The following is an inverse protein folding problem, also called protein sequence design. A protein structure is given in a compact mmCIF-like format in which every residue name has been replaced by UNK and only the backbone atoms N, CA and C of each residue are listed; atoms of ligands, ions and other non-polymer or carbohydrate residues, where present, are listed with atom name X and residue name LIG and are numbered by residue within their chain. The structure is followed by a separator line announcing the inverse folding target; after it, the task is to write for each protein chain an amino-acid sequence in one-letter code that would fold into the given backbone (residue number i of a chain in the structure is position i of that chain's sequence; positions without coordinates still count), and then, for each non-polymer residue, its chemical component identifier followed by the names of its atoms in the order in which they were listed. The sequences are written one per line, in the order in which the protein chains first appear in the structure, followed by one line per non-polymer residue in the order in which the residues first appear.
data_IF_765504514702
#
_entry.id   IF_765504514702
#
_cell.length_a   1.000
_cell.length_b   1.000
_cell.length_c   1.000
_cell.angle_alpha   90.00
_cell.angle_beta   90.00
_cell.angle_gamma   90.00
#
_symmetry.space_group_name_H-M   'P 1'
#
loop_
_entity.id
_entity.type
_entity.pdbx_description
1 polymer ?
#
# COMPACT_ATOMS: atom_id res chain seq x y z
N UNK A 1 -19.69 -1.04 88.24
CA UNK A 1 -19.13 -0.19 87.64
C UNK A 1 -18.88 -0.58 86.78
N UNK A 2 -19.75 0.22 85.69
CA UNK A 2 -20.02 0.34 84.14
C UNK A 2 -19.04 0.59 84.01
N UNK A 3 -17.71 0.42 82.78
CA UNK A 3 -16.46 0.87 82.05
C UNK A 3 -17.38 1.43 80.91
N UNK A 4 -17.03 2.69 80.75
CA UNK A 4 -17.69 3.48 79.09
C UNK A 4 -16.58 3.64 78.53
N UNK A 5 -16.52 2.88 77.34
CA UNK A 5 -15.77 2.86 76.43
C UNK A 5 -16.45 4.14 75.26
N UNK A 6 -15.30 4.95 75.25
CA UNK A 6 -15.30 5.84 74.25
C UNK A 6 -15.01 6.08 73.28
N UNK A 7 -16.05 5.63 71.70
CA UNK A 7 -16.15 5.68 70.50
C UNK A 7 -14.88 7.19 70.36
N UNK A 8 -13.61 6.85 69.66
CA UNK A 8 -13.03 7.77 68.99
C UNK A 8 -13.23 7.86 67.52
N UNK A 9 -13.85 8.42 66.80
CA UNK A 9 -13.82 8.30 65.12
C UNK A 9 -12.01 8.88 64.79
N UNK A 10 -11.94 8.06 63.72
CA UNK A 10 -10.70 7.93 63.13
C UNK A 10 -11.08 9.12 62.20
N UNK A 11 -11.04 10.56 62.21
CA UNK A 11 -11.19 11.42 60.92
C UNK A 11 -9.63 10.78 59.73
N UNK A 12 -9.43 10.42 58.56
CA UNK A 12 -8.10 10.75 57.36
C UNK A 12 -7.82 12.23 58.00
N UNK A 13 -6.78 12.64 57.69
CA UNK A 13 -6.04 13.99 57.57
C UNK A 13 -6.21 13.69 56.11
N UNK A 14 -6.21 15.27 55.48
CA UNK A 14 -6.23 15.04 54.25
C UNK A 14 -4.27 15.70 53.95
N UNK A 15 -4.21 14.69 52.98
CA UNK A 15 -2.64 15.60 52.44
C UNK A 15 -2.79 16.52 51.49
N UNK A 16 -2.24 17.87 52.31
CA UNK A 16 -1.91 18.80 51.84
C UNK A 16 -1.03 18.79 50.79
N UNK A 17 -0.86 18.42 49.58
CA UNK A 17 0.50 18.47 48.62
C UNK A 17 -0.38 18.50 47.10
N UNK A 18 -0.21 19.77 46.62
CA UNK A 18 -0.55 20.61 45.48
C UNK A 18 0.44 19.55 44.66
N UNK A 19 -0.27 19.15 43.97
CA UNK A 19 0.31 18.17 43.20
C UNK A 19 0.11 18.95 41.80
N UNK A 20 1.66 20.02 41.40
CA UNK A 20 1.62 20.26 40.56
C UNK A 20 1.38 19.77 39.29
N UNK A 21 0.31 19.40 38.68
CA UNK A 21 -0.14 18.55 36.91
C UNK A 21 1.42 19.43 36.07
N UNK A 22 2.03 18.60 36.34
CA UNK A 22 2.89 19.08 34.45
C UNK A 22 1.99 19.05 33.64
N UNK A 23 1.79 20.01 33.23
CA UNK A 23 1.36 20.23 31.75
C UNK A 23 2.18 18.85 30.59
N UNK A 24 0.64 18.39 29.83
CA UNK A 24 1.63 17.44 29.40
C UNK A 24 2.47 17.78 28.33
N UNK A 25 3.48 17.26 28.23
CA UNK A 25 4.96 18.30 27.22
C UNK A 25 4.21 17.66 25.28
N UNK A 26 3.20 19.23 24.77
CA UNK A 26 3.50 19.32 23.60
C UNK A 26 4.91 18.02 22.54
N UNK A 27 3.71 17.35 22.11
CA UNK A 27 4.80 16.30 21.49
C UNK A 27 5.11 17.55 19.98
N UNK A 28 6.65 17.83 19.97
CA UNK A 28 7.61 18.33 19.37
C UNK A 28 7.67 17.38 18.24
N UNK A 29 6.79 17.77 16.77
CA UNK A 29 7.30 16.76 15.78
C UNK A 29 9.12 16.65 15.79
N UNK A 30 9.77 15.96 15.10
CA UNK A 30 11.03 15.79 15.06
C UNK A 30 11.23 16.46 13.57
N UNK A 31 12.67 17.61 13.64
CA UNK A 31 13.09 17.78 12.83
C UNK A 31 13.48 16.56 11.36
N UNK A 32 12.90 17.18 10.00
CA UNK A 32 12.84 16.52 8.88
C UNK A 32 14.07 15.83 8.42
N UNK A 33 14.33 14.62 8.22
CA UNK A 33 15.62 14.12 8.18
C UNK A 33 15.63 12.76 7.29
N UNK A 34 16.19 12.68 5.91
CA UNK A 34 16.35 11.59 4.77
C UNK A 34 16.88 10.21 5.90
N UNK A 35 15.71 9.57 5.47
CA UNK A 35 16.41 8.17 6.05
C UNK A 35 16.97 7.29 5.33
N UNK A 36 17.96 6.56 5.71
CA UNK A 36 19.03 6.20 4.57
C UNK A 36 19.09 4.69 4.63
N UNK A 37 18.22 3.84 5.10
CA UNK A 37 17.64 2.26 5.33
C UNK A 37 16.70 1.89 4.88
N UNK A 38 16.31 0.77 4.31
CA UNK A 38 15.53 0.32 3.64
C UNK A 38 13.87 0.30 4.37
N UNK A 39 14.04 0.73 5.98
CA UNK A 39 13.13 0.49 6.85
C UNK A 39 12.76 1.96 7.31
N UNK A 40 11.32 2.64 6.82
CA UNK A 40 11.21 3.96 6.84
C UNK A 40 10.21 4.15 7.91
N UNK A 41 10.31 5.47 8.92
CA UNK A 41 9.58 5.72 9.90
C UNK A 41 8.56 6.89 9.79
N UNK A 42 7.59 7.10 10.63
CA UNK A 42 6.93 8.30 10.20
C UNK A 42 6.20 8.88 12.01
N UNK A 43 6.96 9.68 12.49
CA UNK A 43 6.25 9.81 14.30
C UNK A 43 4.25 10.62 14.06
N UNK A 44 4.54 10.67 12.84
CA UNK A 44 3.26 11.40 12.56
C UNK A 44 2.43 11.69 11.49
N UNK A 45 1.04 11.27 10.89
CA UNK A 45 1.09 11.88 9.63
C UNK A 45 1.21 12.69 8.42
N UNK A 46 1.74 13.92 9.37
CA UNK A 46 1.72 15.00 8.54
C UNK A 46 3.37 15.79 9.57
N UNK A 47 4.45 16.33 8.76
CA UNK A 47 5.84 16.88 9.41
C UNK A 47 5.52 18.40 9.43
N UNK A 48 6.34 18.94 10.09
CA UNK A 48 6.28 20.52 10.41
C UNK A 48 4.88 21.23 11.02
N UNK A 49 4.73 22.45 10.86
CA UNK A 49 3.36 22.55 11.98
C UNK A 49 1.88 22.47 11.28
N UNK A 50 1.99 22.35 9.71
CA UNK A 50 0.93 22.62 8.65
C UNK A 50 0.51 21.16 8.31
N UNK A 51 -0.50 21.19 7.91
CA UNK A 51 -1.06 20.03 7.53
C UNK A 51 -1.03 20.00 5.81
N UNK A 52 -0.82 18.74 5.78
CA UNK A 52 -0.72 17.97 4.36
C UNK A 52 -1.87 16.99 3.93
N UNK A 53 -2.39 17.43 2.91
CA UNK A 53 -3.95 16.80 2.57
C UNK A 53 -5.22 16.95 3.71
N UNK A 54 -5.75 16.07 4.16
CA UNK A 54 -7.17 16.47 5.06
C UNK A 54 -6.91 14.91 5.89
N UNK A 55 -6.79 15.47 7.41
CA UNK A 55 -6.72 14.26 8.21
C UNK A 55 -8.10 13.29 8.54
N UNK A 56 -8.81 14.19 8.21
CA UNK A 56 -10.01 12.83 8.06
C UNK A 56 -9.75 11.86 7.25
N UNK A 57 -8.72 12.20 5.59
CA UNK A 57 -9.40 10.92 4.74
C UNK A 57 -8.21 9.59 5.00
N UNK A 58 -9.63 8.85 4.64
CA UNK A 58 -9.36 7.46 5.66
C UNK A 58 -7.97 6.55 4.64
N UNK A 59 -6.38 6.41 4.55
CA UNK A 59 -6.12 6.05 3.88
C UNK A 59 -5.06 6.55 3.01
N UNK A 60 -4.68 8.18 3.81
CA UNK A 60 -4.02 9.32 3.48
C UNK A 60 -3.07 8.65 3.79
N UNK A 61 -1.75 8.63 2.28
CA UNK A 61 -0.59 8.68 2.76
C UNK A 61 0.48 9.24 4.13
N UNK A 62 1.28 8.66 4.61
CA UNK A 62 2.45 9.89 5.56
C UNK A 62 2.85 10.88 4.87
N UNK A 63 2.88 12.14 5.06
CA UNK A 63 3.83 12.80 4.27
C UNK A 63 5.35 13.19 4.34
N UNK A 64 5.52 12.11 5.61
CA UNK A 64 7.45 11.95 6.05
C UNK A 64 7.44 10.86 4.67
N UNK A 65 6.93 9.83 4.04
CA UNK A 65 7.09 9.06 2.74
C UNK A 65 7.41 9.83 1.85
N UNK A 66 6.36 10.54 0.97
CA UNK A 66 6.75 11.29 0.14
C UNK A 66 7.49 12.56 0.62
N UNK A 67 8.06 13.00 1.10
CA UNK A 67 8.77 14.25 1.42
C UNK A 67 10.45 13.74 1.59
N UNK A 68 10.19 12.26 1.85
CA UNK A 68 11.63 11.35 1.98
C UNK A 68 12.15 11.15 0.29
N UNK A 69 10.88 10.68 -0.36
CA UNK A 69 10.70 10.24 -2.28
C UNK A 69 11.08 11.43 -2.72
N UNK A 70 10.72 12.97 -2.56
CA UNK A 70 10.85 13.85 -3.46
C UNK A 70 12.37 14.64 -2.84
N UNK A 71 12.83 14.23 -1.95
CA UNK A 71 14.35 14.59 -1.61
C UNK A 71 15.28 14.27 -2.16
N UNK A 72 14.98 12.62 -2.19
CA UNK A 72 15.79 11.60 -3.27
C UNK A 72 15.85 11.68 -4.50
N UNK A 73 14.95 11.99 -5.35
CA UNK A 73 14.41 11.40 -6.79
C UNK A 73 14.11 12.63 -7.36
N UNK A 74 13.71 14.00 -7.44
CA UNK A 74 13.39 15.43 -7.79
C UNK A 74 14.33 16.26 -7.24
N UNK A 75 14.18 17.64 -7.72
CA UNK A 75 14.56 18.49 -7.84
C UNK A 75 13.76 20.19 -7.74
N UNK A 76 13.97 21.34 -7.74
CA UNK A 76 12.69 22.05 -7.20
C UNK A 76 12.63 22.71 -8.62
N UNK A 77 11.40 22.77 -9.08
CA UNK A 77 10.82 22.71 -10.55
C UNK A 77 10.17 21.41 -11.26
N UNK A 78 11.06 19.95 -11.10
CA UNK A 78 10.70 18.86 -11.15
C UNK A 78 9.28 18.92 -11.00
N UNK A 79 8.70 18.26 -12.40
CA UNK A 79 6.93 17.55 -12.45
C UNK A 79 6.60 16.30 -11.48
N UNK A 80 5.52 16.60 -9.91
CA UNK A 80 5.62 15.55 -9.73
C UNK A 80 4.06 15.01 -9.89
N UNK A 81 3.41 13.98 -10.29
CA UNK A 81 2.22 13.68 -10.46
C UNK A 81 1.49 12.63 -9.79
N UNK A 82 0.68 12.68 -9.10
CA UNK A 82 -0.19 11.61 -8.28
C UNK A 82 -1.44 11.04 -9.11
N UNK A 83 -1.73 9.85 -9.79
CA UNK A 83 -3.04 9.44 -10.34
C UNK A 83 -4.00 8.52 -9.42
N UNK A 84 -3.98 9.07 -8.21
CA UNK A 84 -4.57 8.46 -7.00
C UNK A 84 -4.99 9.10 -5.51
N UNK A 85 -4.94 10.65 -6.42
CA UNK A 85 -4.12 12.06 -5.22
C UNK A 85 -5.13 11.82 -4.19
N UNK A 86 -6.64 11.10 -4.01
CA UNK A 86 -7.36 11.13 -2.64
C UNK A 86 -7.34 12.74 -2.16
N UNK A 87 -6.72 12.80 -0.94
CA UNK A 87 -7.04 14.24 -0.06
C UNK A 87 -5.92 15.14 -0.64
N UNK A 88 -4.85 14.60 -1.54
CA UNK A 88 -3.93 15.95 -1.77
C UNK A 88 -2.28 15.83 -1.12
N UNK A 89 -2.22 14.98 -0.32
CA UNK A 89 -0.54 14.77 0.18
C UNK A 89 0.40 14.43 -0.28
N UNK A 90 0.49 14.38 -1.83
CA UNK A 90 1.65 14.54 -2.74
C UNK A 90 1.59 15.80 -2.77
N UNK A 91 0.37 17.00 -3.62
CA UNK A 91 0.37 18.04 -3.78
C UNK A 91 1.30 18.77 -2.29
N UNK A 92 0.37 18.68 -1.76
CA UNK A 92 1.28 20.20 -0.41
C UNK A 92 2.75 19.58 -0.55
N UNK A 93 3.31 18.49 -0.21
CA UNK A 93 4.32 18.24 -0.16
C UNK A 93 5.59 18.39 -1.11
N UNK A 94 4.70 18.72 -2.32
CA UNK A 94 5.29 18.93 -3.45
C UNK A 94 5.60 20.49 -3.41
N UNK A 95 4.54 20.83 -3.28
CA UNK A 95 4.11 22.36 -3.11
C UNK A 95 5.45 23.45 -1.68
N UNK A 96 5.30 22.23 -0.70
CA UNK A 96 6.46 22.34 0.30
C UNK A 96 7.90 22.46 -0.40
N UNK A 97 8.10 21.83 -0.75
CA UNK A 97 9.54 21.48 -1.56
C UNK A 97 10.03 21.98 -3.32
N UNK A 98 9.08 22.94 -3.24
CA UNK A 98 9.17 24.18 -4.65
C UNK A 98 8.64 22.74 -5.79
N UNK A 99 8.66 21.93 -6.02
CA UNK A 99 8.23 21.24 -6.96
C UNK A 99 6.38 21.61 -7.98
N UNK A 100 6.77 21.12 -9.09
CA UNK A 100 4.98 21.37 -9.90
C UNK A 100 4.49 20.51 -9.69
N UNK A 101 3.04 20.21 -9.30
CA UNK A 101 2.58 19.54 -9.11
C UNK A 101 1.16 18.99 -9.83
N UNK A 102 0.68 17.90 -10.47
CA UNK A 102 -0.75 17.25 -11.00
C UNK A 102 -1.19 16.25 -9.92
N UNK A 103 -2.05 16.32 -9.39
CA UNK A 103 -3.13 15.54 -9.04
C UNK A 103 -4.54 15.27 -9.72
N UNK A 104 -4.51 13.95 -9.81
CA UNK A 104 -5.90 13.11 -9.94
C UNK A 104 -6.21 12.37 -9.59
N UNK A 105 -8.06 12.34 -9.50
CA UNK A 105 -8.38 11.71 -8.98
C UNK A 105 -10.01 11.19 -9.51
N UNK A 106 -10.46 10.18 -9.77
CA UNK A 106 -11.63 10.13 -10.30
C UNK A 106 -12.75 10.59 -9.47
N UNK A 107 -12.96 10.97 -8.18
CA UNK A 107 -13.43 11.70 -7.19
C UNK A 107 -12.65 12.62 -6.15
N UNK A 108 -12.12 13.57 -6.76
CA UNK A 108 -11.68 15.30 -6.43
C UNK A 108 -12.20 15.35 -5.24
N UNK A 109 -11.48 15.70 -3.97
CA UNK A 109 -11.87 15.89 -2.79
C UNK A 109 -11.18 17.47 -2.88
N UNK A 110 -10.52 18.24 -3.55
CA UNK A 110 -10.69 19.58 -3.73
C UNK A 110 -10.36 19.85 -4.80
N UNK A 111 -10.21 21.54 -4.85
CA UNK A 111 -10.28 21.86 -6.21
C UNK A 111 -8.88 21.47 -7.42
N UNK A 112 -7.85 21.47 -6.70
CA UNK A 112 -6.66 21.65 -7.51
C UNK A 112 -6.18 20.09 -7.62
N UNK A 113 -7.53 19.20 -7.65
CA UNK A 113 -7.66 18.22 -7.91
C UNK A 113 -8.31 17.47 -8.81
N UNK A 114 -7.72 16.94 -10.08
CA UNK A 114 -8.11 17.37 -11.37
C UNK A 114 -9.19 15.82 -11.62
N UNK A 115 -10.35 15.73 -12.15
CA UNK A 115 -11.18 14.65 -12.75
C UNK A 115 -10.90 13.81 -13.07
N UNK A 116 -9.84 12.73 -13.27
CA UNK A 116 -9.37 11.97 -14.43
C UNK A 116 -9.56 10.56 -13.74
N UNK A 117 -9.07 9.32 -14.82
CA UNK A 117 -9.16 8.05 -14.46
C UNK A 117 -7.43 7.51 -14.56
N UNK A 118 -6.75 6.86 -13.46
CA UNK A 118 -5.54 6.53 -13.43
C UNK A 118 -5.34 5.67 -14.82
N UNK A 119 -5.74 5.28 -15.49
CA UNK A 119 -6.16 4.43 -16.75
C UNK A 119 -5.83 5.63 -18.37
N UNK A 120 -6.04 6.77 -18.25
CA UNK A 120 -6.52 7.61 -19.08
C UNK A 120 -6.23 9.24 -18.37
N UNK A 121 -4.26 9.40 -18.04
CA UNK A 121 -4.24 11.16 -17.74
C UNK A 121 -4.61 12.03 -18.60
N UNK A 122 -4.82 13.05 -18.23
CA UNK A 122 -4.44 14.29 -19.33
C UNK A 122 -3.46 14.82 -19.34
N UNK A 123 -2.02 14.24 -19.24
CA UNK A 123 -0.73 14.39 -18.97
C UNK A 123 -0.20 14.21 -20.57
N UNK A 124 0.74 14.78 -21.24
CA UNK A 124 1.01 14.37 -22.05
C UNK A 124 2.47 13.61 -21.99
N UNK A 125 3.10 13.12 -23.13
CA UNK A 125 3.84 11.80 -23.41
C UNK A 125 5.85 12.50 -22.39
N UNK A 126 5.82 11.52 -21.73
CA UNK A 126 7.38 12.32 -21.58
C UNK A 126 7.66 13.69 -20.83
N UNK A 127 6.53 13.83 -20.07
CA UNK A 127 6.22 15.37 -19.48
C UNK A 127 6.93 14.98 -17.97
N UNK A 128 6.58 13.97 -17.14
CA UNK A 128 6.24 13.78 -15.86
C UNK A 128 8.17 13.32 -15.29
N UNK A 129 8.39 13.92 -14.20
CA UNK A 129 9.57 13.61 -13.69
C UNK A 129 9.74 12.31 -12.63
N UNK A 130 8.51 12.58 -11.72
CA UNK A 130 8.01 11.81 -10.49
C UNK A 130 6.57 11.01 -10.63
N UNK A 131 6.57 10.37 -10.47
CA UNK A 131 5.04 9.68 -9.92
C UNK A 131 5.18 9.13 -9.04
N UNK A 132 4.31 9.18 -7.92
CA UNK A 132 3.22 8.78 -6.47
C UNK A 132 2.29 8.37 -7.23
N UNK A 133 2.00 7.02 -6.47
CA UNK A 133 0.98 6.11 -6.67
C UNK A 133 0.74 5.06 -5.14
N UNK A 134 -0.49 5.88 -4.52
CA UNK A 134 -0.68 4.88 -3.55
C UNK A 134 -2.37 4.21 -3.81
N UNK A 135 -2.06 3.40 -4.57
CA UNK A 135 -3.47 3.11 -5.31
C UNK A 135 -4.60 2.46 -4.30
N UNK A 136 -5.82 3.01 -4.52
CA UNK A 136 -6.95 2.12 -3.19
C UNK A 136 -6.86 0.40 -3.67
N UNK A 137 -6.61 -0.63 -3.01
CA UNK A 137 -6.44 -1.91 -3.12
C UNK A 137 -7.69 -2.77 -2.15
N UNK A 138 -8.35 -2.29 -1.19
CA UNK A 138 -8.93 -2.62 -0.45
C UNK A 138 -10.50 -2.35 -0.68
N UNK A 139 -11.42 -3.66 -0.73
CA UNK A 139 -12.33 -3.34 -1.34
C UNK A 139 -13.62 -3.36 0.48
N UNK A 140 -12.84 -3.68 1.19
CA UNK A 140 -13.56 -2.98 2.40
C UNK A 140 -13.34 -1.24 3.15
N UNK A 141 -12.65 -0.75 1.62
CA UNK A 141 -12.81 0.73 2.34
C UNK A 141 -13.49 1.34 1.26
N UNK A 142 -14.53 1.61 1.01
CA UNK A 142 -15.15 2.74 0.07
C UNK A 142 -14.57 3.98 -0.26
N UNK A 143 -13.96 3.95 -1.24
CA UNK A 143 -13.19 5.27 -1.71
C UNK A 143 -14.36 5.94 -2.55
N UNK A 144 -14.70 5.59 -3.11
CA UNK A 144 -15.48 5.96 -4.46
C UNK A 144 -16.71 5.84 -4.79
N UNK A 145 -18.11 6.31 -4.89
CA UNK A 145 -19.31 5.31 -6.37
C UNK A 145 -18.92 5.38 -7.21
N UNK A 146 -17.97 5.80 -7.80
CA UNK A 146 -17.47 6.06 -9.22
C UNK A 146 -17.19 4.77 -9.66
N UNK A 147 -17.80 3.79 -10.98
CA UNK A 147 -17.43 3.31 -11.41
C UNK A 147 -15.72 3.15 -12.03
N UNK A 148 -14.98 3.77 -12.31
CA UNK A 148 -13.72 3.96 -12.54
C UNK A 148 -12.95 3.54 -11.17
N UNK A 149 -13.49 3.48 -10.14
CA UNK A 149 -12.42 3.44 -9.08
C UNK A 149 -12.24 2.17 -9.10
N UNK A 150 -10.89 2.09 -8.84
CA UNK A 150 -10.05 0.40 -8.97
C UNK A 150 -9.74 -0.03 -7.74
N UNK A 151 -10.63 0.78 -6.48
CA UNK A 151 -11.03 0.23 -5.22
C UNK A 151 -12.01 -0.59 -4.91
N UNK A 152 -12.89 -0.72 -6.11
CA UNK A 152 -13.99 -1.51 -6.19
C UNK A 152 -13.52 -2.98 -7.10
N UNK A 153 -12.22 -3.20 -7.30
CA UNK A 153 -12.12 -4.18 -7.94
C UNK A 153 -11.46 -5.05 -6.87
N UNK A 154 -11.55 -6.55 -7.14
CA UNK A 154 -10.55 -7.82 -6.21
C UNK A 154 -9.75 -7.93 -6.65
N UNK A 155 -8.34 -8.54 -5.75
CA UNK A 155 -7.51 -8.82 -5.66
C UNK A 155 -7.30 -10.34 -5.97
N UNK A 156 -8.43 -11.27 -5.46
CA UNK A 156 -8.79 -12.53 -5.28
C UNK A 156 -9.00 -12.99 -6.88
N UNK A 157 -9.63 -12.15 -7.99
CA UNK A 157 -10.12 -12.80 -9.19
C UNK A 157 -9.30 -11.94 -10.13
N UNK A 158 -8.42 -11.07 -9.85
CA UNK A 158 -7.26 -10.51 -10.90
C UNK A 158 -7.76 -10.02 -11.63
N UNK A 159 -9.00 -8.87 -11.31
CA UNK A 159 -9.49 -8.01 -12.10
C UNK A 159 -8.60 -6.38 -11.84
N UNK A 160 -8.58 -6.23 -10.27
CA UNK A 160 -6.86 -5.56 -9.52
C UNK A 160 -6.02 -5.22 -10.32
N UNK A 161 -5.31 -6.46 -10.67
CA UNK A 161 -4.07 -6.37 -11.89
C UNK A 161 -4.10 -6.43 -12.64
N UNK A 162 -5.50 -6.43 -13.38
CA UNK A 162 -5.67 -5.97 -15.18
C UNK A 162 -5.56 -4.22 -15.52
N UNK A 163 -6.50 -4.07 -13.84
CA UNK A 163 -6.47 -2.88 -14.15
C UNK A 163 -5.55 -1.63 -14.07
N UNK A 164 -4.40 -2.54 -13.03
CA UNK A 164 -3.09 -1.60 -12.71
C UNK A 164 -1.97 -1.91 -13.74
N UNK A 165 -2.49 -2.83 -14.46
CA UNK A 165 -1.38 -3.17 -15.82
C UNK A 165 -1.49 -1.68 -16.57
N UNK A 166 -3.13 -1.47 -16.78
CA UNK A 166 -3.22 0.16 -17.20
C UNK A 166 -2.88 1.14 -16.92
N UNK A 167 -2.86 1.23 -15.59
CA UNK A 167 -2.20 2.33 -14.66
C UNK A 167 -0.42 2.90 -14.63
N UNK A 168 0.20 1.40 -14.75
CA UNK A 168 1.78 1.31 -14.98
C UNK A 168 1.56 1.77 -16.26
N UNK A 169 1.07 0.59 -17.81
CA UNK A 169 1.14 1.46 -18.90
C UNK A 169 1.03 2.80 -18.90
N UNK A 170 -0.04 3.69 -18.49
CA UNK A 170 0.07 5.31 -18.48
C UNK A 170 0.56 5.55 -17.62
N UNK A 171 1.30 5.62 -16.73
CA UNK A 171 2.66 6.07 -15.79
C UNK A 171 3.49 6.06 -16.35
N UNK A 172 4.23 4.99 -17.42
CA UNK A 172 5.19 4.26 -18.00
C UNK A 172 5.35 5.79 -19.68
N UNK A 173 3.85 6.13 -19.89
CA UNK A 173 3.67 6.95 -21.01
C UNK A 173 4.05 8.20 -20.32
N UNK A 174 3.81 8.66 -19.20
CA UNK A 174 3.93 10.25 -18.85
C UNK A 174 4.88 10.42 -18.12
N UNK A 175 5.61 9.14 -18.20
CA UNK A 175 7.19 9.44 -17.20
C UNK A 175 8.05 10.02 -18.18
N UNK A 176 9.21 10.39 -17.98
CA UNK A 176 10.60 10.75 -18.97
C UNK A 176 10.85 9.91 -18.58
N UNK A 177 12.33 9.45 -19.56
CA UNK A 177 13.09 8.32 -19.74
C UNK A 177 14.31 8.85 -18.39
N UNK A 178 14.20 7.82 -17.54
CA UNK A 178 14.89 7.92 -16.38
C UNK A 178 14.27 8.83 -15.33
N UNK A 179 12.94 8.64 -15.54
CA UNK A 179 11.99 9.14 -14.43
C UNK A 179 11.81 8.34 -13.37
N UNK A 180 11.49 8.81 -12.22
CA UNK A 180 10.77 7.44 -10.98
C UNK A 180 9.53 7.47 -11.02
N UNK A 181 9.00 6.42 -10.16
CA UNK A 181 7.86 5.87 -9.87
C UNK A 181 8.14 5.62 -8.71
N UNK A 182 7.25 6.19 -7.36
CA UNK A 182 7.40 5.82 -6.19
C UNK A 182 5.59 4.97 -5.74
N UNK A 183 5.43 3.25 -5.91
CA UNK A 183 4.53 2.68 -5.70
C UNK A 183 4.42 2.67 -4.32
N UNK A 184 3.32 2.82 -3.37
CA UNK A 184 2.67 2.36 -1.69
C UNK A 184 1.91 1.65 -1.76
N UNK A 185 1.84 0.12 -0.97
CA UNK A 185 0.86 -0.94 -1.07
C UNK A 185 0.85 -1.44 0.03
N UNK A 186 -0.13 -2.34 0.47
CA UNK A 186 0.15 -3.14 1.65
C UNK A 186 -0.51 -5.04 0.85
N UNK A 187 -0.05 -5.60 1.38
CA UNK A 187 -0.71 -6.49 1.41
C UNK A 187 -1.99 -7.27 1.96
N UNK A 188 -3.13 -7.62 1.64
CA UNK A 188 -3.95 -8.04 1.97
C UNK A 188 -4.68 -9.33 3.13
N UNK A 189 -5.30 -9.64 3.76
CA UNK A 189 -5.30 -10.83 4.51
C UNK A 189 -7.49 -10.69 4.72
N UNK A 190 -7.77 -11.97 4.01
CA UNK A 190 -9.22 -11.80 4.07
C UNK A 190 -9.97 -13.20 5.25
N UNK A 191 -10.24 -12.49 6.38
CA UNK A 191 -10.40 -13.98 7.15
C UNK A 191 -11.59 -14.50 7.17
N UNK A 192 -12.62 -14.04 5.75
CA UNK A 192 -13.75 -14.66 5.80
C UNK A 192 -14.69 -14.31 4.40
N UNK A 193 -15.16 -15.70 4.35
CA UNK A 193 -16.27 -15.46 2.76
C UNK A 193 -15.16 -15.86 1.81
N UNK A 194 -15.84 -15.77 0.22
CA UNK A 194 -15.06 -16.11 -0.76
C UNK A 194 -14.15 -14.77 -0.93
N UNK A 195 -12.74 -15.64 -1.49
CA UNK A 195 -11.33 -14.95 -1.33
C UNK A 195 -10.61 -14.95 -0.41
N UNK A 196 -11.59 -15.90 0.94
CA UNK A 196 -10.68 -16.16 2.00
C UNK A 196 -9.06 -16.28 1.89
N UNK A 197 -7.98 -15.69 2.85
CA UNK A 197 -6.95 -16.10 2.28
C UNK A 197 -5.89 -14.47 2.67
N UNK A 198 -4.81 -15.18 2.39
CA UNK A 198 -3.45 -13.82 1.81
C UNK A 198 -3.42 -13.44 0.45
N UNK A 199 -3.33 -12.23 0.31
CA UNK A 199 -2.50 -11.72 -1.28
C UNK A 199 -1.98 -10.88 -1.01
N UNK A 200 -1.05 -11.46 -1.60
CA UNK A 200 0.15 -10.86 -2.17
C UNK A 200 0.35 -9.80 -3.25
N UNK A 201 -0.52 -8.61 -2.44
CA UNK A 201 -0.97 -7.55 -3.88
C UNK A 201 0.08 -7.19 -3.78
N UNK A 202 1.30 -6.70 -3.01
CA UNK A 202 2.78 -5.98 -3.06
C UNK A 202 3.69 -6.75 -4.47
N UNK A 203 3.60 -8.00 -4.04
CA UNK A 203 4.58 -8.73 -4.83
C UNK A 203 4.09 -8.98 -6.63
N UNK A 204 2.55 -9.02 -6.29
CA UNK A 204 2.21 -9.00 -8.22
C UNK A 204 2.24 -7.91 -8.70
N UNK A 205 1.99 -6.36 -8.02
CA UNK A 205 2.24 -5.77 -8.57
C UNK A 205 3.90 -5.43 -9.17
N UNK A 206 4.77 -5.65 -7.75
CA UNK A 206 5.90 -5.73 -7.87
C UNK A 206 6.28 -6.14 -9.41
N UNK A 207 5.81 -7.48 -9.70
CA UNK A 207 6.37 -8.13 -10.87
C UNK A 207 5.80 -7.45 -12.11
N UNK A 208 4.51 -7.07 -12.38
CA UNK A 208 3.91 -5.97 -13.33
C UNK A 208 4.90 -5.11 -13.32
N UNK A 209 4.90 -4.05 -12.17
CA UNK A 209 6.06 -3.05 -12.46
C UNK A 209 7.36 -3.54 -13.50
N UNK A 210 8.07 -4.19 -13.08
CA UNK A 210 9.40 -5.19 -13.88
C UNK A 210 8.94 -5.39 -15.44
N UNK A 211 7.76 -5.59 -15.63
CA UNK A 211 7.87 -5.09 -17.22
C UNK A 211 8.32 -4.20 -17.77
N UNK A 212 8.04 -2.86 -17.13
CA UNK A 212 8.63 -1.70 -17.77
C UNK A 212 9.06 -0.95 -17.09
N UNK A 213 9.80 -0.85 -16.10
CA UNK A 213 10.19 -0.24 -15.15
C UNK A 213 11.70 -1.19 -14.52
N UNK A 214 13.10 -0.42 -14.13
CA UNK A 214 14.22 -1.02 -13.47
C UNK A 214 14.20 -0.98 -12.19
N UNK A 215 14.08 -1.88 -11.42
CA UNK A 215 13.98 -1.77 -9.75
C UNK A 215 15.21 -1.16 -9.32
N UNK A 216 14.83 0.19 -8.24
CA UNK A 216 15.97 0.92 -7.60
C UNK A 216 15.96 0.57 -6.43
N UNK A 217 15.01 -0.16 -5.57
CA UNK A 217 14.60 -0.34 -4.23
C UNK A 217 13.57 -0.98 -3.22
N UNK A 218 13.37 -1.50 -2.32
CA UNK A 218 12.38 -1.92 -2.11
C UNK A 218 11.80 -1.40 -0.38
N UNK A 219 11.20 -0.41 -0.56
CA UNK A 219 11.10 0.19 1.43
C UNK A 219 9.98 -0.65 2.10
N UNK A 220 10.51 -0.91 3.26
CA UNK A 220 9.80 -1.44 4.37
C UNK A 220 9.14 0.16 5.33
N UNK A 221 7.30 0.29 5.21
CA UNK A 221 7.07 1.56 5.63
C UNK A 221 6.06 0.97 7.07
N UNK A 222 7.17 1.51 7.92
CA UNK A 222 6.28 0.86 9.21
C UNK A 222 4.62 1.44 9.53
N UNK A 223 3.61 0.29 9.88
CA UNK A 223 2.36 1.47 9.86
C UNK A 223 2.01 1.72 11.09
N UNK A 224 1.57 2.68 11.41
CA UNK A 224 1.44 2.74 12.63
C UNK A 224 -0.54 2.96 13.24
N UNK A 225 -1.16 2.07 12.62
CA UNK A 225 -2.61 2.07 12.48
C UNK A 225 -3.20 1.76 14.05
N UNK A 226 -3.81 2.44 14.80
CA UNK A 226 -4.36 2.23 15.94
C UNK A 226 -4.66 0.77 16.19
N UNK A 227 -5.30 -0.50 15.22
CA UNK A 227 -5.81 -1.05 15.12
C UNK A 227 -4.96 -2.48 15.50
N UNK A 228 -3.70 -2.19 15.15
CA UNK A 228 -2.84 -3.05 15.33
C UNK A 228 -1.91 -2.74 17.23
N UNK A 229 -2.84 -1.73 17.99
CA UNK A 229 -2.38 -1.94 19.10
C UNK A 229 -3.99 -2.62 19.87
N UNK A 230 -5.15 -2.58 19.03
CA UNK A 230 -6.02 -3.31 19.65
C UNK A 230 -6.01 -4.06 20.73
N UNK A 231 -6.33 -4.79 21.80
CA UNK A 231 -5.92 -5.96 22.27
C UNK A 231 -6.71 -7.06 21.63
N UNK A 232 -8.13 -6.85 21.16
CA UNK A 232 -8.86 -7.68 20.77
C UNK A 232 -8.75 -8.02 19.53
N UNK A 233 -8.20 -7.45 18.23
CA UNK A 233 -7.23 -7.38 17.17
C UNK A 233 -6.21 -8.29 17.43
N UNK A 234 -5.37 -8.33 18.20
CA UNK A 234 -4.38 -9.13 18.62
C UNK A 234 -4.09 -10.34 18.89
N UNK A 235 -5.56 -10.43 20.14
CA UNK A 235 -5.94 -11.78 20.83
C UNK A 235 -6.59 -12.65 19.06
N UNK A 236 -7.10 -11.75 18.20
CA UNK A 236 -8.09 -12.20 17.20
C UNK A 236 -6.99 -12.71 16.11
N UNK A 237 -5.93 -12.04 16.19
CA UNK A 237 -5.01 -12.83 14.83
C UNK A 237 -3.66 -14.02 15.19
N UNK A 238 -3.82 -14.23 17.44
CA UNK A 238 -3.12 -14.78 17.86
C UNK A 238 -4.18 -16.20 18.01
N UNK A 239 -5.25 -16.03 18.28
CA UNK A 239 -6.16 -17.07 18.32
C UNK A 239 -6.70 -17.71 17.06
N UNK A 240 -6.81 -17.14 15.78
CA UNK A 240 -7.31 -17.11 14.80
C UNK A 240 -5.77 -17.63 13.42
N UNK A 241 -4.76 -17.28 14.04
CA UNK A 241 -3.60 -17.75 13.39
C UNK A 241 -3.10 -17.16 12.40
N UNK A 242 -3.37 -15.57 12.29
CA UNK A 242 -3.05 -14.97 10.78
C UNK A 242 -2.21 -13.57 11.43
N UNK A 243 -1.74 -12.57 10.57
CA UNK A 243 -0.68 -11.82 11.27
C UNK A 243 -1.52 -10.70 11.00
N UNK A 244 -1.38 -9.34 11.94
CA UNK A 244 -2.09 -8.00 11.19
C UNK A 244 -0.67 -7.25 10.71
N UNK A 245 -0.67 -6.58 9.48
CA UNK A 245 -0.02 -6.35 8.56
C UNK A 245 0.89 -5.14 9.19
N UNK A 246 1.85 -4.93 9.59
CA UNK A 246 3.02 -4.16 10.62
C UNK A 246 3.53 -2.87 9.44
N UNK A 247 3.71 -3.35 8.37
CA UNK A 247 3.91 -2.62 7.47
C UNK A 247 3.40 -1.87 6.04
N UNK A 248 3.62 -1.33 5.32
CA UNK A 248 3.35 -1.14 3.72
C UNK A 248 4.83 -1.47 2.88
N UNK A 249 5.02 -1.83 1.71
CA UNK A 249 5.43 -1.72 0.70
C UNK A 249 5.76 0.24 0.09
N UNK A 250 6.83 0.24 0.01
CA UNK A 250 7.15 0.71 -1.37
C UNK A 250 7.91 0.63 -1.94
N UNK A 251 7.66 0.41 -3.15
CA UNK A 251 8.58 -0.10 -4.18
C UNK A 251 9.27 1.55 -4.70
N UNK A 252 10.44 1.72 -5.29
CA UNK A 252 11.07 2.56 -5.84
C UNK A 252 11.36 1.92 -7.17
N UNK A 253 11.18 2.55 -8.87
CA UNK A 253 11.36 1.89 -9.74
C UNK A 253 11.48 3.41 -10.84
N UNK A 254 12.51 2.88 -11.37
CA UNK A 254 12.94 3.78 -12.35
C UNK A 254 12.20 3.49 -14.04
N UNK A 255 12.27 4.75 -14.88
CA UNK A 255 12.11 4.51 -16.17
C UNK A 255 13.39 4.00 -17.28
N UNK A 256 13.36 3.16 -18.04
CA UNK A 256 14.69 2.97 -18.47
C UNK A 256 14.82 3.97 -19.36
N UNK A 257 16.08 4.13 -20.48
CA UNK A 257 16.47 4.73 -21.35
C UNK A 257 16.60 6.18 -21.13
N UNK A 258 16.69 6.94 -19.99
CA UNK A 258 17.20 8.30 -19.85
C UNK A 258 19.29 8.23 -19.03
N UNK A 259 19.94 9.75 -19.16
CA UNK A 259 21.47 9.78 -18.71
C UNK A 259 20.65 9.94 -17.56
N UNK A 260 20.82 9.23 -16.11
CA UNK A 260 20.30 9.52 -15.38
C UNK A 260 21.88 9.55 -14.50
N UNK A 261 22.03 10.73 -13.41
CA UNK A 261 23.08 11.05 -12.80
C UNK A 261 23.15 10.68 -12.00
N UNK A 262 22.44 9.37 -11.36
CA UNK A 262 22.37 8.59 -10.40
C UNK A 262 21.93 9.63 -9.24
N UNK A 263 21.68 9.37 -7.64
CA UNK A 263 21.50 9.74 -6.71
C UNK A 263 22.20 10.84 -6.33
N UNK A 264 21.64 12.25 -7.10
CA UNK A 264 22.36 13.42 -6.75
C UNK A 264 22.74 13.79 -5.58
N UNK A 265 23.85 14.14 -5.07
CA UNK A 265 23.58 14.47 -3.51
C UNK A 265 22.74 15.80 -2.72
N UNK A 266 22.15 15.37 -1.89
CA UNK A 266 21.22 15.76 -0.88
C UNK A 266 22.01 17.36 -0.91
N UNK A 267 21.36 18.77 -1.56
CA UNK A 267 21.79 20.01 -1.41
C UNK A 267 21.29 19.92 -0.34
N UNK A 268 21.93 20.94 0.88
CA UNK A 268 21.67 21.23 2.09
C UNK A 268 20.05 22.08 1.98
N UNK A 269 18.92 22.42 2.69
CA UNK A 269 17.95 22.72 2.59
C UNK A 269 18.45 24.40 2.64
N UNK A 270 17.80 25.01 1.61
CA UNK A 270 17.96 26.41 1.65
C UNK A 270 16.95 27.37 2.74
N UNK A 271 17.07 27.83 3.82
CA UNK A 271 16.58 28.68 4.42
C UNK A 271 14.81 29.12 3.47
N UNK A 272 13.69 28.41 3.77
CA UNK A 272 12.30 29.10 2.65
C UNK A 272 12.68 30.55 3.28
N UNK A 273 12.06 30.81 1.80
CA UNK A 273 12.13 32.40 1.40
C UNK A 273 10.85 32.80 1.39
N UNK A 274 10.40 33.87 2.00
CA UNK A 274 8.86 34.23 2.42
C UNK A 274 8.44 33.82 0.93
N UNK A 275 6.73 33.78 1.00
CA UNK A 275 6.08 33.57 -0.30
C UNK A 275 6.13 34.70 -1.32
N UNK A 276 6.57 34.86 -2.23
CA UNK A 276 6.23 35.62 -3.42
C UNK A 276 4.59 34.73 -4.38
N UNK A 277 3.40 35.13 -3.80
CA UNK A 277 2.80 35.09 -4.25
C UNK A 277 2.48 34.85 -6.36
N UNK A 278 2.83 33.97 -6.56
CA UNK A 278 3.01 33.95 -8.46
C UNK A 278 1.07 33.43 -8.38
N UNK A 279 0.29 33.74 -9.36
CA UNK A 279 -0.93 33.28 -9.51
C UNK A 279 -0.76 32.05 -10.67
N UNK A 280 -1.04 30.82 -10.03
CA UNK A 280 -1.04 29.74 -10.81
C UNK A 280 -2.17 29.99 -12.22
N UNK A 281 -1.15 29.83 -13.32
CA UNK A 281 -1.72 29.46 -15.00
C UNK A 281 -3.05 28.57 -14.50
N UNK A 282 -4.16 29.16 -14.75
CA UNK A 282 -5.35 28.20 -14.74
C UNK A 282 -5.53 27.59 -16.16
N UNK A 283 -5.33 25.93 -15.85
CA UNK A 283 -5.01 24.85 -17.00
C UNK A 283 -6.45 24.70 -17.29
N UNK A 284 -7.18 25.24 -18.48
CA UNK A 284 -8.54 24.99 -19.40
C UNK A 284 -8.19 23.29 -20.12
N UNK A 285 -8.26 22.32 -20.13
CA UNK A 285 -8.72 21.19 -20.23
C UNK A 285 -9.80 20.36 -20.56
N UNK A 286 -10.23 20.79 -22.02
CA UNK A 286 -11.60 20.24 -22.76
C UNK A 286 -12.28 18.37 -22.32
N UNK A 287 -13.02 18.72 -21.58
CA UNK A 287 -13.59 17.42 -21.54
C UNK A 287 -13.75 16.06 -22.89
N UNK A 288 -13.52 15.21 -23.09
CA UNK A 288 -13.72 14.26 -24.27
C UNK A 288 -13.45 13.18 -23.34
N UNK A 289 -14.31 12.33 -22.93
CA UNK A 289 -14.35 10.82 -22.79
C UNK A 289 -13.95 10.25 -23.82
N UNK A 290 -12.87 9.39 -24.26
CA UNK A 290 -12.25 8.43 -25.13
C UNK A 290 -13.15 7.19 -25.40
N UNK A 291 -13.73 7.67 -26.57
CA UNK A 291 -14.59 5.89 -27.01
C UNK A 291 -13.73 4.68 -27.14
N UNK A 292 -12.12 4.92 -26.82
CA UNK A 292 -11.84 3.84 -26.89
C UNK A 292 -11.85 2.99 -25.76
N UNK A 293 -11.91 3.51 -24.43
CA UNK A 293 -12.27 3.05 -23.32
C UNK A 293 -13.14 2.15 -23.46
N UNK A 294 -14.34 2.94 -23.19
CA UNK A 294 -15.58 2.10 -23.67
C UNK A 294 -16.09 0.68 -24.49
N UNK A 295 -14.69 0.67 -25.74
CA UNK A 295 -14.91 -0.15 -26.39
C UNK A 295 -14.15 -1.79 -25.89
N UNK A 296 -12.98 -1.05 -24.92
CA UNK A 296 -12.27 -1.94 -24.51
C UNK A 296 -13.24 -3.08 -22.94
N UNK A 297 -13.64 -2.09 -22.23
CA UNK A 297 -14.81 -2.62 -21.35
C UNK A 297 -15.54 -3.38 -21.63
N UNK A 298 -16.36 -3.86 -22.60
CA UNK A 298 -17.06 -4.62 -23.19
C UNK A 298 -16.15 -6.12 -23.55
N UNK A 299 -14.92 -5.75 -24.25
CA UNK A 299 -14.19 -7.01 -24.00
C UNK A 299 -13.97 -7.55 -22.57
N UNK A 300 -13.91 -7.48 -21.69
CA UNK A 300 -13.29 -7.86 -20.19
C UNK A 300 -14.99 -8.96 -19.95
N UNK A 301 -15.95 -8.04 -20.46
CA UNK A 301 -16.91 -8.90 -20.29
C UNK A 301 -17.28 -10.13 -21.15
N UNK A 302 -16.57 -10.39 -22.02
CA UNK A 302 -16.57 -12.05 -22.95
C UNK A 302 -15.72 -12.60 -22.12
N UNK A 303 -14.59 -12.13 -21.20
CA UNK A 303 -13.31 -13.11 -21.01
C UNK A 303 -14.26 -14.04 -19.87
N UNK A 304 -15.05 -13.01 -18.92
CA UNK A 304 -15.56 -13.78 -18.14
C UNK A 304 -16.54 -15.34 -18.49
N UNK A 305 -17.27 -15.30 -19.41
CA UNK A 305 -17.76 -16.31 -19.96
C UNK A 305 -17.23 -17.12 -20.19
N UNK A 306 -15.88 -17.42 -21.02
CA UNK A 306 -15.06 -18.34 -21.12
C UNK A 306 -14.18 -19.08 -19.76
N UNK A 307 -14.11 -18.02 -19.28
CA UNK A 307 -13.20 -18.91 -18.00
C UNK A 307 -14.08 -19.87 -16.99
N UNK A 308 -15.30 -18.90 -16.85
CA UNK A 308 -16.27 -19.73 -16.23
C UNK A 308 -16.44 -21.04 -16.82
N UNK A 309 -16.73 -21.26 -18.04
CA UNK A 309 -16.73 -22.49 -18.64
C UNK A 309 -15.40 -23.69 -18.61
N UNK A 310 -13.96 -23.33 -18.80
CA UNK A 310 -13.17 -23.83 -18.34
C UNK A 310 -13.21 -24.72 -16.90
N UNK A 311 -13.60 -23.78 -16.29
CA UNK A 311 -13.13 -24.22 -14.39
C UNK A 311 -15.09 -24.73 -14.07
N UNK A 312 -15.93 -24.73 -15.02
CA UNK A 312 -17.15 -25.90 -14.53
C UNK A 312 -16.54 -27.44 -15.08
N UNK A 313 -15.86 -27.43 -15.90
CA UNK A 313 -15.59 -28.65 -16.59
C UNK A 313 -14.10 -29.37 -15.99
N UNK A 314 -13.53 -29.46 -15.14
CA UNK A 314 -13.05 -29.97 -14.07
C UNK A 314 -11.51 -30.43 -14.26
N UNK A 315 -10.83 -29.94 -15.61
CA UNK A 315 -9.59 -30.11 -15.63
C UNK A 315 -8.79 -29.27 -15.83
N UNK A 316 -7.51 -29.41 -14.75
CA UNK A 316 -6.71 -28.25 -14.35
C UNK A 316 -5.65 -28.58 -15.52
N UNK A 317 -4.57 -27.48 -15.53
CA UNK A 317 -3.84 -27.08 -16.86
C UNK A 317 -2.79 -28.76 -16.54
N UNK A 318 -2.46 -29.86 -17.39
CA UNK A 318 -1.34 -30.65 -17.25
C UNK A 318 -0.37 -29.62 -17.75
N UNK A 319 0.72 -29.39 -17.42
CA UNK A 319 1.91 -28.65 -17.35
C UNK A 319 3.21 -29.92 -18.30
N UNK A 320 2.52 -30.14 -19.76
CA UNK A 320 3.99 -30.90 -20.37
C UNK A 320 4.64 -29.37 -21.42
N UNK A 321 5.67 -29.12 -20.99
CA UNK A 321 6.56 -28.15 -21.75
C UNK A 321 7.98 -28.01 -21.76
N UNK A 322 8.90 -28.81 -22.52
CA UNK A 322 10.13 -28.53 -22.24
C UNK A 322 10.37 -26.97 -23.21
N UNK A 323 11.38 -26.17 -21.82
CA UNK A 323 12.10 -24.76 -21.99
C UNK A 323 13.34 -24.77 -22.36
N UNK A 324 13.82 -23.77 -22.83
CA UNK A 324 15.27 -23.89 -23.61
C UNK A 324 15.20 -22.29 -22.70
N UNK A 325 16.67 -22.11 -21.26
CA UNK A 325 16.80 -21.07 -21.08
C UNK A 325 18.30 -20.94 -21.25
N UNK A 326 18.91 -19.42 -21.80
CA UNK A 326 20.02 -18.83 -21.56
C UNK A 326 20.88 -18.77 -20.38
N UNK A 327 21.28 -18.84 -20.28
CA UNK A 327 22.14 -18.24 -18.41
C UNK A 327 24.20 -17.99 -18.72
N UNK A 328 24.73 -17.31 -18.81
CA UNK A 328 26.19 -17.28 -19.10
C UNK A 328 26.62 -17.64 -19.89
N UNK A 329 26.16 -17.47 -21.06
CA UNK A 329 26.72 -18.10 -22.49
C UNK A 329 27.20 -19.50 -22.87
N UNK A 330 26.14 -20.43 -22.02
CA UNK A 330 26.51 -21.77 -22.12
C UNK A 330 25.03 -22.14 -22.55
N UNK A 331 24.50 -22.81 -23.79
CA UNK A 331 22.94 -23.80 -23.56
C UNK A 331 23.11 -24.65 -22.88
N UNK A 332 21.96 -25.32 -22.02
CA UNK A 332 21.66 -26.07 -21.44
C UNK A 332 20.32 -26.39 -21.64
N UNK A 333 19.77 -27.38 -21.80
CA UNK A 333 18.73 -28.68 -21.95
C UNK A 333 17.93 -29.16 -21.00
N UNK A 334 17.00 -28.97 -20.22
CA UNK A 334 15.78 -29.39 -19.15
C UNK A 334 14.82 -30.04 -19.26
N UNK A 335 14.53 -31.55 -19.18
CA UNK A 335 13.87 -32.66 -19.02
C UNK A 335 12.95 -32.46 -17.67
N UNK A 336 12.05 -32.06 -17.81
CA UNK A 336 11.19 -32.22 -16.36
C UNK A 336 10.56 -33.59 -16.54
N UNK A 337 10.92 -34.55 -15.80
CA UNK A 337 10.20 -35.83 -15.94
C UNK A 337 9.01 -35.59 -14.33
N UNK A 338 7.73 -36.01 -14.86
CA UNK A 338 6.49 -35.78 -14.49
C UNK A 338 6.86 -36.84 -13.24
N UNK A 339 7.04 -36.82 -11.93
CA UNK A 339 6.40 -37.82 -10.92
C UNK A 339 5.10 -38.08 -10.53
N UNK A 340 4.82 -39.10 -11.17
CA UNK A 340 3.71 -39.71 -10.67
C UNK A 340 3.18 -39.70 -9.57
N UNK A 341 1.52 -40.08 -8.86
CA UNK A 341 1.22 -40.42 -7.35
C UNK A 341 2.08 -41.23 -6.84
N UNK A 342 3.24 -40.76 -5.68
CA UNK A 342 3.61 -42.22 -4.90
C UNK A 342 2.76 -42.32 -3.74
N UNK A 343 2.20 -43.96 -4.06
CA UNK A 343 1.21 -44.67 -3.45
C UNK A 343 1.96 -44.71 -1.52
N UNK A 344 1.42 -44.06 -0.68
CA UNK A 344 1.62 -44.53 0.40
C UNK A 344 0.99 -45.41 1.37
N UNK A 345 1.26 -46.72 2.19
CA UNK A 345 0.47 -47.73 2.55
C UNK A 345 -0.37 -46.92 3.80
N UNK A 346 -1.57 -47.75 3.58
CA UNK A 346 -2.34 -47.31 4.71
C UNK A 346 -2.33 -48.32 6.26
N UNK A 347 -1.56 -47.26 6.83
CA UNK A 347 -1.16 -47.96 8.44
C UNK A 347 -2.51 -47.34 9.32
N UNK A 348 -3.79 -48.89 9.48
CA UNK A 348 -4.76 -48.89 10.27
C UNK A 348 -4.48 -48.62 12.17
N UNK A 349 -4.72 -47.56 12.02
CA UNK A 349 -4.87 -47.21 14.50
C UNK A 349 -6.36 -48.21 14.35
N UNK A 350 -5.90 -49.23 14.98
CA UNK A 350 -6.97 -50.15 15.64
C UNK A 350 -6.94 -49.27 17.02
N UNK A 351 -8.23 -48.82 17.34
CA UNK A 351 -8.21 -48.59 18.31
C UNK A 351 -8.43 -49.88 19.61
N UNK A 352 -7.43 -49.38 20.77
CA UNK A 352 -7.74 -50.92 22.41
C UNK A 352 -8.39 -50.18 22.85
N UNK A 353 -9.64 -50.55 23.50
CA UNK A 353 -10.27 -50.44 24.15
C UNK A 353 -10.15 -51.41 25.15
N UNK A 354 -8.99 -51.09 26.38
CA UNK A 354 -8.93 -52.40 27.29
C UNK A 354 -9.73 -51.01 28.58
N UNK A 355 -10.94 -51.74 29.17
CA UNK A 355 -11.31 -51.77 30.16
C UNK A 355 -10.72 -53.08 30.83
N UNK A 356 -10.33 -52.28 32.90
CA UNK A 356 -10.47 -53.91 33.61
C UNK A 356 -11.32 -54.68 33.77
N UNK A 357 -11.43 -56.17 33.79
CA UNK A 357 -12.45 -56.92 34.15
C UNK A 357 -12.17 -57.55 35.43
N UNK A 358 -13.15 -57.65 36.51
CA UNK A 358 -13.07 -58.28 37.15
C UNK A 358 -13.60 -59.73 37.68
N UNK A 359 -13.14 -60.15 38.68
CA UNK A 359 -13.48 -61.77 39.27
C UNK A 359 -12.40 -62.92 39.25
N UNK A 360 -12.18 -63.54 39.75
CA UNK A 360 -12.60 -64.36 40.88
C UNK A 360 -11.92 -64.35 41.91
N UNK A 361 -11.92 -64.74 43.68
CA UNK A 361 -12.81 -65.58 44.48
C UNK A 361 -12.02 -66.81 44.73
N UNK A 362 -11.11 -66.60 45.58
CA UNK A 362 -10.86 -67.41 46.61
C UNK A 362 -10.28 -66.94 48.08
#
# INVERSE_FOLDING_TARGET
MKDHRSNKQFRPRKPQGSYKQSQPQQFRKPPLRIQPTTLWDYPSQHYGDDVQGDPNYRGATPSYVIWNLLQRYTQEGDLVVDPCCGSGTTLDVAKDLGRNAMGFDVNPTREDITNADARDLPVKNGEVDFVFIDPPYSTHLEYSDDVRCIGKLDAADGSYYEAMDLVLEEINRVLKPGGFLGLYVSDSYVHRGLGKGFHAIGFELFDQMRAMFTPIDIVSVVRHNRTLEMGNYRASAEEENFYLRGFNYLFVMQKPGGEHEGPRPLRAPKQAKPDRRGEGKKWEGKKQYSKKVAKRDAFIGKGKKAAKRQRERGQGPEFHGSGEKIYGGKKRTFRVEGGGPTDMPAKKKRWNKKGPRGKNDS
#
